data_IF_400662476666
#
_entry.id   IF_400662476666
#
_cell.length_a   1.000
_cell.length_b   1.000
_cell.length_c   1.000
_cell.angle_alpha   90.00
_cell.angle_beta   90.00
_cell.angle_gamma   90.00
#
_symmetry.space_group_name_H-M   'P 1'
#
loop_
_entity.id
_entity.type
_entity.pdbx_description
1 polymer ?
#
# COMPACT_ATOMS: atom_id res chain seq x y z
N UNK A 1 12.45 15.54 -6.65
CA UNK A 1 13.42 14.71 -7.49
C UNK A 1 14.85 13.91 -6.29
N UNK A 2 14.64 12.91 -5.58
CA UNK A 2 15.74 12.25 -5.51
C UNK A 2 16.54 11.54 -6.32
N UNK A 3 18.00 11.86 -6.59
CA UNK A 3 18.83 11.01 -7.56
C UNK A 3 19.10 10.06 -6.71
N UNK A 4 19.09 8.71 -6.85
CA UNK A 4 19.49 7.26 -6.54
C UNK A 4 20.67 7.53 -5.63
N UNK A 5 21.67 7.97 -6.18
CA UNK A 5 22.83 8.40 -5.47
C UNK A 5 22.76 8.77 -3.96
N UNK A 6 21.70 9.82 -3.95
CA UNK A 6 21.60 10.44 -2.48
C UNK A 6 21.05 9.51 -1.51
N UNK A 7 20.34 8.45 -1.53
CA UNK A 7 19.82 7.42 -1.00
C UNK A 7 21.00 6.91 0.00
N UNK A 8 22.03 6.07 -1.31
CA UNK A 8 23.36 5.38 -0.68
C UNK A 8 24.05 6.40 0.21
N UNK A 9 24.67 7.60 0.00
CA UNK A 9 24.84 8.81 0.32
C UNK A 9 24.33 9.39 1.94
N UNK A 10 23.33 9.05 1.93
CA UNK A 10 22.81 9.52 3.53
C UNK A 10 22.68 8.32 4.06
N UNK A 11 22.63 7.11 3.61
CA UNK A 11 22.98 6.24 4.43
C UNK A 11 24.49 5.40 4.98
N UNK A 12 25.25 6.03 4.12
CA UNK A 12 26.78 5.87 3.99
C UNK A 12 27.09 6.93 5.45
N UNK A 13 26.59 8.24 5.22
CA UNK A 13 26.83 9.21 5.77
C UNK A 13 26.07 8.85 7.57
N UNK A 14 25.36 8.21 7.85
CA UNK A 14 24.31 8.50 9.06
C UNK A 14 25.52 7.14 9.26
N UNK A 15 26.06 5.79 8.77
CA UNK A 15 26.54 4.94 9.56
C UNK A 15 27.76 5.54 9.76
N UNK A 16 28.59 6.42 9.14
CA UNK A 16 30.41 7.01 9.07
C UNK A 16 29.87 7.87 10.34
N UNK A 17 29.02 8.82 10.46
CA UNK A 17 28.56 9.57 11.50
C UNK A 17 28.29 8.88 12.56
N UNK A 18 27.81 7.68 12.67
CA UNK A 18 27.36 6.89 13.92
C UNK A 18 28.80 6.35 14.48
N UNK A 19 29.42 5.71 13.61
CA UNK A 19 30.89 5.45 13.78
C UNK A 19 32.11 6.53 14.72
N UNK A 20 31.89 7.82 13.94
CA UNK A 20 32.91 8.29 14.60
C UNK A 20 32.56 9.07 15.91
N UNK A 21 31.19 9.09 16.43
CA UNK A 21 30.39 9.44 17.54
C UNK A 21 30.79 8.21 18.36
N UNK A 22 30.68 6.86 18.26
CA UNK A 22 31.81 5.90 19.51
C UNK A 22 32.90 6.13 19.44
N UNK A 23 34.07 6.38 18.17
CA UNK A 23 35.56 6.73 18.03
C UNK A 23 35.39 7.79 19.28
N UNK A 24 34.89 8.85 19.10
CA UNK A 24 35.04 10.04 20.10
C UNK A 24 34.87 10.01 21.49
N UNK A 25 33.60 9.33 21.82
CA UNK A 25 32.98 8.82 23.05
C UNK A 25 34.33 8.00 23.71
N UNK A 26 34.80 7.59 23.38
CA UNK A 26 36.22 6.82 23.88
C UNK A 26 37.21 7.62 24.13
N UNK A 27 37.62 8.44 23.23
CA UNK A 27 38.78 9.40 23.51
C UNK A 27 38.50 10.24 24.15
N UNK A 28 37.48 10.18 25.30
CA UNK A 28 36.95 11.30 26.18
C UNK A 28 36.28 12.70 25.33
N UNK A 29 36.11 12.58 24.41
CA UNK A 29 35.23 13.90 23.58
C UNK A 29 33.96 14.07 23.87
N UNK A 30 33.38 15.14 23.10
CA UNK A 30 31.59 14.85 23.27
C UNK A 30 31.08 14.42 21.99
N UNK A 31 30.36 13.52 22.13
CA UNK A 31 29.06 13.68 21.44
C UNK A 31 28.88 13.74 19.86
N UNK A 32 29.10 15.29 20.13
CA UNK A 32 28.56 16.65 18.88
C UNK A 32 29.50 16.46 17.96
N UNK A 33 29.21 16.39 16.93
CA UNK A 33 29.93 16.10 15.49
C UNK A 33 30.23 17.98 15.65
N UNK A 34 31.36 18.19 15.23
CA UNK A 34 31.77 19.96 15.72
C UNK A 34 31.77 20.15 13.91
N UNK A 35 32.08 21.47 13.34
CA UNK A 35 31.88 21.99 11.94
C UNK A 35 33.13 21.63 11.35
N UNK A 36 34.61 21.72 12.10
CA UNK A 36 35.83 21.32 11.76
C UNK A 36 35.92 20.10 10.98
N UNK A 37 35.59 18.78 12.03
CA UNK A 37 35.05 17.23 11.65
C UNK A 37 34.40 17.16 10.70
N UNK A 38 32.96 17.75 10.27
CA UNK A 38 32.20 17.46 9.11
C UNK A 38 32.91 17.68 7.75
N UNK A 39 33.40 18.37 7.33
CA UNK A 39 34.09 18.53 5.97
C UNK A 39 34.60 16.96 5.67
N UNK A 40 36.10 16.86 6.69
CA UNK A 40 36.60 15.81 6.81
C UNK A 40 35.84 14.52 6.55
N UNK A 41 34.94 14.27 7.51
CA UNK A 41 34.10 13.09 7.37
C UNK A 41 33.24 13.00 5.89
N UNK A 42 32.56 14.47 5.77
CA UNK A 42 31.38 14.10 4.44
C UNK A 42 32.74 13.71 3.24
N UNK A 43 34.00 13.93 2.94
CA UNK A 43 34.46 14.04 1.75
C UNK A 43 35.45 12.48 1.84
N UNK A 44 35.41 12.01 3.13
CA UNK A 44 35.51 10.50 3.24
C UNK A 44 34.49 9.49 2.78
N UNK A 45 33.51 10.20 3.19
CA UNK A 45 32.31 9.36 2.64
C UNK A 45 32.02 9.52 1.50
N UNK A 46 32.06 10.66 0.58
CA UNK A 46 32.08 10.71 -0.86
C UNK A 46 32.90 9.96 -1.37
N UNK A 47 34.37 9.91 -1.31
CA UNK A 47 35.16 8.84 -1.51
C UNK A 47 35.44 7.66 -1.82
N UNK A 48 34.74 6.77 -0.50
CA UNK A 48 34.94 5.88 -0.04
C UNK A 48 33.25 4.87 -0.79
N UNK A 49 32.09 6.06 -1.15
CA UNK A 49 30.82 5.33 -1.40
C UNK A 49 30.40 6.14 -2.85
N UNK A 50 31.10 6.59 -3.15
CA UNK A 50 30.33 6.96 -4.65
C UNK A 50 31.78 7.21 -5.62
N UNK A 51 31.37 5.89 -6.54
CA UNK A 51 31.99 5.94 -7.87
C UNK A 51 31.68 7.10 -8.72
N UNK A 52 32.44 7.72 -9.81
CA UNK A 52 31.98 7.94 -10.98
C UNK A 52 30.92 7.64 -11.63
N UNK A 53 30.92 6.24 -12.01
CA UNK A 53 29.77 5.22 -12.58
C UNK A 53 28.51 5.56 -12.14
N UNK A 54 28.42 5.88 -10.48
CA UNK A 54 27.28 5.36 -10.00
C UNK A 54 26.46 7.37 -10.25
N UNK A 55 27.73 8.07 -10.24
CA UNK A 55 27.10 9.34 -10.50
C UNK A 55 26.85 9.37 -11.98
N UNK A 56 27.27 9.30 -12.54
CA UNK A 56 26.85 9.25 -14.28
C UNK A 56 25.27 8.42 -14.32
N UNK A 57 25.23 7.33 -14.10
CA UNK A 57 24.26 7.05 -14.24
C UNK A 57 22.76 7.37 -13.27
N UNK A 58 23.11 7.66 -12.22
CA UNK A 58 22.27 8.40 -11.57
C UNK A 58 21.58 9.86 -12.23
N UNK A 59 23.09 10.57 -12.71
CA UNK A 59 21.99 11.65 -13.28
C UNK A 59 21.57 11.44 -14.70
N UNK A 60 22.13 10.41 -15.21
CA UNK A 60 21.71 9.88 -16.94
C UNK A 60 20.30 9.80 -16.77
N UNK A 61 19.50 8.48 -15.55
CA UNK A 61 18.03 8.68 -15.35
C UNK A 61 17.41 9.70 -14.92
N UNK A 62 17.81 11.21 -14.81
CA UNK A 62 17.42 12.08 -14.74
C UNK A 62 17.61 13.55 -15.81
N UNK A 63 18.46 13.04 -16.80
CA UNK A 63 18.71 14.01 -18.43
C UNK A 63 19.68 14.34 -17.92
N UNK A 64 20.23 14.66 -16.58
CA UNK A 64 21.25 15.59 -16.27
C UNK A 64 23.12 15.30 -16.42
N UNK A 65 23.29 14.06 -17.22
CA UNK A 65 24.61 13.76 -17.50
C UNK A 65 24.29 12.72 -18.36
N UNK A 66 24.61 12.92 -19.77
CA UNK A 66 24.65 14.19 -20.25
C UNK A 66 23.63 14.94 -20.60
N UNK A 67 23.54 16.58 -20.13
CA UNK A 67 22.24 17.11 -20.12
C UNK A 67 21.70 17.43 -21.60
N UNK A 68 20.28 16.24 -21.29
CA UNK A 68 19.06 15.66 -22.04
C UNK A 68 17.93 15.89 -21.54
N UNK A 69 17.28 16.85 -21.31
CA UNK A 69 15.65 17.15 -21.27
C UNK A 69 14.96 16.28 -21.70
N UNK A 70 14.64 15.77 -22.77
CA UNK A 70 14.26 14.73 -23.23
C UNK A 70 13.93 13.22 -22.60
N UNK A 71 14.93 13.02 -21.76
CA UNK A 71 15.27 11.37 -21.46
C UNK A 71 14.84 12.13 -19.63
N UNK A 72 14.04 13.31 -19.09
CA UNK A 72 13.80 12.95 -18.20
C UNK A 72 12.35 12.53 -18.20
N UNK A 73 11.87 11.79 -17.86
CA UNK A 73 10.67 10.32 -17.75
C UNK A 73 9.79 11.48 -16.03
N UNK A 74 9.45 12.01 -16.68
CA UNK A 74 8.67 13.01 -15.24
C UNK A 74 7.37 12.14 -14.99
N UNK A 75 8.30 10.87 -13.65
CA UNK A 75 6.90 10.24 -13.09
C UNK A 75 5.51 11.37 -12.56
N UNK A 76 4.70 11.62 -13.67
CA UNK A 76 3.28 12.10 -13.37
C UNK A 76 2.65 10.91 -13.91
N UNK A 77 2.10 10.17 -12.96
CA UNK A 77 0.67 9.49 -12.88
C UNK A 77 1.19 7.80 -14.12
N UNK A 78 1.58 6.87 -12.75
CA UNK A 78 1.41 5.33 -13.20
C UNK A 78 2.81 4.79 -12.58
N UNK A 79 3.01 3.71 -11.64
CA UNK A 79 3.26 2.60 -11.21
C UNK A 79 4.68 2.57 -11.13
N UNK A 80 5.61 3.19 -10.15
CA UNK A 80 6.96 2.55 -10.04
C UNK A 80 7.37 1.34 -10.87
N UNK A 81 8.33 1.45 -11.94
CA UNK A 81 8.76 0.19 -12.74
C UNK A 81 9.07 -1.02 -11.79
N UNK A 82 9.40 -0.52 -10.61
CA UNK A 82 9.55 -1.80 -9.45
C UNK A 82 8.34 -2.43 -8.92
N UNK A 83 7.24 -1.84 -9.05
CA UNK A 83 5.65 -2.29 -9.16
C UNK A 83 5.74 -3.91 -10.05
N UNK A 84 5.79 -3.07 -11.55
CA UNK A 84 5.84 -3.71 -12.22
C UNK A 84 6.65 -5.01 -12.09
N UNK A 85 7.87 -4.98 -12.34
CA UNK A 85 9.12 -5.88 -11.57
C UNK A 85 8.12 -6.87 -10.46
N UNK A 86 7.65 -6.49 -9.74
CA UNK A 86 7.58 -7.17 -8.43
C UNK A 86 6.19 -7.91 -9.11
N UNK A 87 5.22 -7.07 -9.80
CA UNK A 87 4.06 -7.83 -10.52
C UNK A 87 4.47 -9.16 -10.74
N UNK A 88 5.05 -8.89 -11.83
CA UNK A 88 5.59 -10.06 -13.04
C UNK A 88 6.28 -10.97 -12.21
N UNK A 89 7.04 -11.14 -11.54
CA UNK A 89 7.44 -11.80 -10.50
C UNK A 89 6.78 -12.57 -9.52
N UNK A 90 5.61 -12.14 -9.11
CA UNK A 90 4.49 -12.65 -8.25
C UNK A 90 3.36 -13.33 -9.21
N UNK A 91 3.45 -12.85 -10.47
CA UNK A 91 2.37 -13.59 -11.59
C UNK A 91 3.01 -14.67 -11.88
N UNK A 92 4.51 -14.33 -12.23
CA UNK A 92 4.92 -15.99 -12.54
C UNK A 92 5.05 -17.84 -11.34
N UNK A 93 4.73 -16.59 -10.69
CA UNK A 93 4.80 -17.74 -9.16
C UNK A 93 3.42 -18.30 -8.98
N UNK A 94 2.39 -17.49 -9.19
CA UNK A 94 1.05 -17.80 -9.18
C UNK A 94 0.76 -18.66 -10.46
N UNK A 95 1.05 -18.78 -11.95
CA UNK A 95 1.09 -19.40 -12.73
C UNK A 95 1.90 -20.88 -12.58
N UNK A 96 3.20 -20.72 -11.50
CA UNK A 96 3.81 -22.28 -11.83
C UNK A 96 2.74 -22.79 -10.70
N UNK A 97 2.76 -22.37 -9.49
CA UNK A 97 1.40 -22.69 -8.80
C UNK A 97 0.10 -23.43 -9.03
N UNK A 98 -0.49 -22.47 -9.71
CA UNK A 98 -1.83 -22.64 -10.57
C UNK A 98 -1.65 -24.10 -11.57
N UNK A 99 -0.20 -23.90 -12.07
CA UNK A 99 0.24 -25.13 -13.40
C UNK A 99 0.01 -26.41 -12.11
N UNK A 100 1.14 -26.58 -11.14
CA UNK A 100 1.33 -27.46 -10.43
C UNK A 100 -0.02 -28.00 -9.81
N UNK A 101 -0.58 -27.40 -9.18
CA UNK A 101 -1.67 -27.69 -8.31
C UNK A 101 -2.76 -28.73 -9.68
N UNK A 102 -2.98 -27.93 -10.81
CA UNK A 102 -3.72 -28.68 -11.64
C UNK A 102 -3.78 -29.73 -12.42
N UNK A 103 -2.02 -30.03 -12.54
CA UNK A 103 -1.57 -31.04 -12.95
C UNK A 103 -1.43 -32.26 -11.41
N UNK A 104 -1.59 -32.27 -10.35
CA UNK A 104 -1.66 -32.73 -9.10
C UNK A 104 -3.41 -33.35 -9.28
N UNK A 105 -4.25 -32.50 -9.61
CA UNK A 105 -5.50 -32.94 -9.11
C UNK A 105 -6.32 -33.50 -10.86
N UNK A 106 -5.52 -33.29 -11.74
CA UNK A 106 -5.49 -34.43 -13.32
C UNK A 106 -4.72 -35.90 -13.07
N UNK A 107 -3.61 -35.73 -12.01
CA UNK A 107 -3.00 -37.05 -12.23
C UNK A 107 -2.32 -36.89 -13.39
N UNK A 108 -1.21 -38.03 -13.16
CA UNK A 108 0.43 -38.15 -14.03
C UNK A 108 -0.53 -38.21 -15.34
N UNK A 109 -1.06 -39.49 -15.53
CA UNK A 109 -2.04 -40.35 -16.87
C UNK A 109 -2.41 -39.21 -17.73
N UNK A 110 -3.43 -38.29 -17.23
CA UNK A 110 -4.21 -37.16 -17.90
C UNK A 110 -3.25 -36.13 -18.13
N UNK A 111 -1.78 -35.69 -17.57
CA UNK A 111 -0.88 -34.75 -17.91
C UNK A 111 -0.30 -35.21 -19.34
N UNK A 112 0.02 -36.39 -19.18
CA UNK A 112 0.90 -36.96 -20.31
C UNK A 112 -0.27 -37.28 -21.39
N UNK A 113 -0.79 -37.33 -21.50
CA UNK A 113 -2.12 -37.26 -22.72
C UNK A 113 -2.44 -35.69 -23.46
N UNK A 114 -2.30 -34.58 -22.51
CA UNK A 114 -2.70 -33.49 -22.56
C UNK A 114 -1.18 -33.02 -23.48
N UNK A 115 -0.26 -33.56 -22.49
CA UNK A 115 1.67 -32.41 -23.64
C UNK A 115 1.44 -33.85 -24.81
N UNK A 116 1.19 -34.73 -24.97
CA UNK A 116 1.30 -35.45 -26.05
C UNK A 116 0.31 -35.09 -27.67
N UNK A 117 -0.99 -34.11 -26.74
CA UNK A 117 -1.72 -33.28 -27.70
C UNK A 117 -1.00 -32.01 -28.02
N UNK A 118 -0.62 -32.03 -29.67
CA UNK A 118 -0.20 -31.01 -30.07
C UNK A 118 -1.10 -29.99 -30.67
N UNK A 119 -1.92 -29.71 -30.20
CA UNK A 119 -2.39 -28.25 -30.05
C UNK A 119 -4.26 -27.99 -30.05
N UNK A 120 -4.37 -29.40 -30.91
CA UNK A 120 -6.44 -29.81 -30.61
C UNK A 120 -6.55 -31.18 -29.63
N UNK A 121 -6.94 -30.60 -28.73
CA UNK A 121 -8.19 -31.55 -28.18
C UNK A 121 -8.50 -32.93 -28.66
N UNK A 122 -8.43 -34.00 -29.26
CA UNK A 122 -8.91 -34.95 -29.62
C UNK A 122 -9.97 -36.12 -28.66
N UNK A 123 -10.09 -35.84 -27.64
CA UNK A 123 -10.28 -36.76 -26.39
C UNK A 123 -11.69 -36.56 -26.14
N UNK A 124 -11.79 -36.59 -24.81
CA UNK A 124 -13.14 -36.87 -24.60
C UNK A 124 -14.01 -35.10 -24.41
N UNK A 125 -15.17 -34.83 -25.00
CA UNK A 125 -15.80 -33.80 -25.14
C UNK A 125 -15.76 -32.81 -23.86
N UNK A 126 -16.09 -33.59 -22.69
CA UNK A 126 -16.06 -32.86 -21.47
C UNK A 126 -14.91 -32.54 -21.13
N UNK A 127 -13.68 -32.83 -21.15
CA UNK A 127 -12.14 -32.60 -20.95
C UNK A 127 -11.67 -31.58 -21.75
N UNK A 128 -12.65 -31.00 -22.51
CA UNK A 128 -11.89 -29.90 -23.78
C UNK A 128 -11.44 -28.53 -23.50
N UNK A 129 -12.62 -28.24 -21.98
CA UNK A 129 -12.53 -27.31 -21.51
C UNK A 129 -11.71 -26.98 -20.66
N UNK A 130 -11.38 -28.31 -19.69
CA UNK A 130 -9.96 -28.67 -19.05
C UNK A 130 -8.56 -28.68 -19.68
N UNK A 131 -8.44 -28.89 -20.29
CA UNK A 131 -7.24 -29.29 -21.70
C UNK A 131 -7.11 -27.55 -22.54
N UNK A 132 -7.99 -26.49 -22.80
CA UNK A 132 -7.87 -25.52 -22.81
C UNK A 132 -7.01 -24.56 -22.21
N UNK A 133 -7.64 -24.86 -20.49
CA UNK A 133 -7.25 -23.92 -19.30
C UNK A 133 -5.99 -24.37 -18.82
N UNK A 134 -5.78 -25.77 -19.01
CA UNK A 134 -3.89 -25.84 -18.64
C UNK A 134 -3.31 -25.51 -20.29
N UNK A 135 -3.41 -25.72 -20.97
CA UNK A 135 -2.65 -25.12 -22.30
C UNK A 135 -2.50 -24.08 -21.98
N UNK A 136 -3.74 -22.94 -21.66
CA UNK A 136 -4.13 -21.46 -21.10
C UNK A 136 -2.39 -20.80 -20.52
N UNK A 137 -3.21 -21.90 -19.14
CA UNK A 137 -1.80 -21.60 -17.97
C UNK A 137 -0.33 -21.82 -18.35
N UNK A 138 0.05 -22.98 -19.40
CA UNK A 138 1.34 -23.16 -19.73
C UNK A 138 2.08 -22.84 -20.46
N UNK A 139 1.07 -21.79 -21.68
CA UNK A 139 1.52 -21.09 -22.00
C UNK A 139 2.05 -19.66 -21.96
N UNK A 140 1.10 -18.91 -21.26
CA UNK A 140 1.21 -17.56 -20.11
C UNK A 140 2.76 -17.99 -19.24
N UNK A 141 3.20 -19.26 -18.63
CA UNK A 141 3.82 -19.74 -17.77
C UNK A 141 5.31 -18.93 -18.75
N UNK A 142 4.38 -19.98 -19.87
CA UNK A 142 6.37 -20.19 -20.51
C UNK A 142 6.60 -18.71 -21.21
N UNK A 143 5.85 -17.56 -21.41
CA UNK A 143 5.86 -16.48 -22.34
C UNK A 143 6.52 -15.53 -20.87
N UNK A 144 6.33 -15.17 -19.58
CA UNK A 144 6.55 -15.02 -18.62
C UNK A 144 8.00 -15.38 -18.37
N UNK A 145 8.82 -16.78 -18.11
CA UNK A 145 9.73 -17.38 -18.26
C UNK A 145 10.90 -16.44 -19.42
N UNK A 146 10.25 -16.47 -20.70
CA UNK A 146 11.05 -16.42 -21.51
C UNK A 146 11.88 -14.90 -21.05
N UNK A 147 10.53 -13.70 -20.57
CA UNK A 147 10.80 -12.50 -20.66
C UNK A 147 11.81 -11.92 -19.15
N UNK A 148 11.75 -12.97 -18.54
CA UNK A 148 12.54 -12.55 -16.93
C UNK A 148 14.35 -13.38 -17.41
N UNK A 149 14.24 -14.35 -18.74
CA UNK A 149 15.64 -14.78 -18.80
C UNK A 149 16.12 -13.75 -19.62
N UNK A 150 15.62 -12.63 -20.32
CA UNK A 150 15.96 -11.67 -21.29
C UNK A 150 16.34 -10.11 -20.10
N UNK A 151 16.11 -10.20 -18.78
CA UNK A 151 16.40 -9.20 -17.93
C UNK A 151 17.20 -9.26 -16.71
N UNK A 152 18.26 -10.64 -17.22
CA UNK A 152 19.43 -11.10 -16.20
C UNK A 152 20.57 -10.59 -17.03
N UNK A 153 21.20 -10.37 -18.33
CA UNK A 153 22.12 -9.79 -18.55
C UNK A 153 22.54 -8.42 -18.32
N UNK A 154 22.67 -8.40 -17.10
CA UNK A 154 23.99 -7.21 -16.59
C UNK A 154 24.87 -7.08 -15.34
N UNK A 155 25.87 -8.06 -14.79
CA UNK A 155 26.27 -7.92 -13.63
C UNK A 155 26.93 -8.90 -13.56
N UNK A 156 27.91 -9.81 -14.58
CA UNK A 156 28.79 -11.04 -14.46
C UNK A 156 30.37 -9.86 -13.40
N UNK A 157 30.71 -10.18 -12.67
CA UNK A 157 31.95 -9.63 -11.87
C UNK A 157 33.19 -10.47 -12.74
N UNK A 158 33.92 -9.36 -13.60
CA UNK A 158 35.36 -9.98 -13.83
C UNK A 158 36.05 -10.03 -12.61
N UNK A 159 36.79 -11.21 -12.36
CA UNK A 159 37.66 -11.88 -11.61
C UNK A 159 38.59 -12.45 -12.47
N UNK A 160 39.62 -11.43 -12.60
CA UNK A 160 40.75 -11.86 -12.72
C UNK A 160 41.64 -12.81 -12.79
N UNK A 161 41.86 -14.00 -14.19
CA UNK A 161 42.60 -14.83 -13.81
C UNK A 161 42.86 -15.59 -15.52
N UNK A 162 43.90 -15.68 -15.86
CA UNK A 162 44.68 -15.56 -17.30
C UNK A 162 44.01 -16.74 -18.02
N UNK A 163 43.83 -17.07 -18.97
CA UNK A 163 43.47 -17.44 -20.43
C UNK A 163 44.79 -18.75 -20.44
N UNK A 164 43.37 -19.71 -20.70
CA UNK A 164 43.51 -21.14 -21.35
C UNK A 164 43.00 -21.51 -22.63
N UNK A 165 42.88 -21.75 -24.22
CA UNK A 165 41.94 -21.88 -24.64
C UNK A 165 42.22 -23.16 -24.92
N UNK A 166 41.28 -24.08 -24.94
CA UNK A 166 41.05 -25.19 -25.79
C UNK A 166 39.40 -25.63 -25.82
N UNK A 167 39.41 -25.53 -27.32
CA UNK A 167 38.14 -26.73 -27.78
C UNK A 167 36.58 -26.84 -27.03
N UNK A 168 35.58 -27.03 -27.74
CA UNK A 168 34.83 -27.82 -28.03
C UNK A 168 33.11 -27.88 -27.92
N UNK A 169 31.86 -28.05 -27.50
CA UNK A 169 31.33 -27.49 -29.24
C UNK A 169 30.12 -26.66 -29.01
N UNK A 170 29.41 -26.41 -30.37
CA UNK A 170 28.13 -25.87 -30.56
C UNK A 170 27.50 -26.58 -30.36
N UNK A 171 26.20 -26.13 -28.99
CA UNK A 171 24.61 -26.64 -29.03
C UNK A 171 23.55 -25.49 -29.80
N UNK A 172 22.75 -26.48 -30.03
CA UNK A 172 21.71 -26.02 -31.36
C UNK A 172 20.50 -25.46 -31.17
N UNK A 173 19.78 -24.86 -32.30
CA UNK A 173 19.04 -23.69 -32.17
C UNK A 173 17.61 -24.55 -32.23
N UNK A 174 17.43 -25.35 -31.21
CA UNK A 174 15.97 -25.65 -31.49
C UNK A 174 15.03 -25.50 -30.68
N UNK A 175 15.48 -24.69 -29.44
CA UNK A 175 14.22 -24.36 -28.66
C UNK A 175 13.24 -22.90 -28.56
N UNK A 176 13.72 -21.84 -29.55
CA UNK A 176 13.22 -21.18 -30.00
C UNK A 176 11.64 -20.65 -30.78
N UNK A 177 11.98 -22.28 -31.71
CA UNK A 177 10.69 -22.23 -32.43
C UNK A 177 9.75 -22.49 -32.44
N UNK A 178 9.18 -23.34 -31.00
CA UNK A 178 8.07 -23.98 -30.62
C UNK A 178 6.94 -22.64 -30.30
N UNK A 179 7.26 -21.71 -29.67
CA UNK A 179 6.56 -20.65 -29.15
C UNK A 179 5.76 -19.70 -30.40
N UNK A 180 6.59 -19.40 -31.31
CA UNK A 180 5.81 -18.87 -32.29
C UNK A 180 4.42 -20.05 -32.91
N UNK A 181 4.67 -21.18 -33.02
CA UNK A 181 3.50 -22.17 -33.95
C UNK A 181 2.65 -22.06 -32.85
N UNK A 182 2.50 -21.78 -31.61
CA UNK A 182 1.19 -22.14 -30.61
C UNK A 182 0.51 -20.85 -31.33
N UNK A 183 0.96 -19.88 -30.87
CA UNK A 183 0.32 -18.46 -30.76
C UNK A 183 -1.45 -18.19 -32.23
N UNK A 184 -0.31 -19.04 -33.38
CA UNK A 184 -1.45 -18.64 -34.77
C UNK A 184 -2.82 -19.30 -34.69
N UNK A 185 -3.28 -20.07 -33.75
CA UNK A 185 -4.35 -20.67 -33.86
C UNK A 185 -5.54 -19.94 -33.28
N UNK A 186 -5.53 -19.34 -32.38
CA UNK A 186 -6.34 -18.70 -31.09
C UNK A 186 -7.47 -17.71 -32.22
N UNK A 187 -7.27 -16.87 -33.42
CA UNK A 187 -7.81 -15.64 -33.94
C UNK A 187 -8.75 -15.87 -35.23
N UNK A 188 -9.65 -17.34 -34.75
CA UNK A 188 -11.05 -16.96 -35.77
C UNK A 188 -11.90 -17.75 -34.37
N UNK A 189 -13.06 -16.65 -34.45
CA UNK A 189 -14.16 -16.51 -34.10
C UNK A 189 -15.42 -15.66 -35.09
N UNK A 190 -16.20 -16.52 -36.06
CA UNK A 190 -17.00 -16.22 -37.09
C UNK A 190 -17.77 -14.87 -36.35
N UNK A 191 -18.14 -14.07 -37.29
CA UNK A 191 -19.66 -12.86 -37.26
C UNK A 191 -20.62 -14.31 -37.79
N UNK A 192 -21.45 -13.58 -36.77
CA UNK A 192 -23.23 -14.20 -36.93
C UNK A 192 -24.28 -12.76 -36.94
N UNK A 193 -24.56 -12.23 -38.07
CA UNK A 193 -25.41 -11.33 -38.27
C UNK A 193 -26.84 -11.99 -38.30
N UNK A 194 -27.55 -10.81 -37.41
CA UNK A 194 -28.92 -11.16 -38.03
C UNK A 194 -29.77 -9.41 -37.76
N UNK A 195 -30.03 -8.61 -39.19
CA UNK A 195 -30.68 -7.39 -39.00
C UNK A 195 -32.18 -7.46 -38.81
N UNK A 196 -32.72 -6.33 -38.40
CA UNK A 196 -33.86 -5.73 -38.76
C UNK A 196 -33.81 -4.59 -38.90
N UNK A 197 -34.37 -3.94 -39.69
CA UNK A 197 -34.63 -2.59 -40.16
C UNK A 197 -35.96 -1.92 -39.38
N UNK A 198 -36.51 -0.83 -39.21
CA UNK A 198 -37.69 -0.17 -39.47
C UNK A 198 -37.18 1.34 -39.53
N UNK A 199 -37.51 2.30 -40.88
CA UNK A 199 -37.46 3.58 -40.82
C UNK A 199 -37.95 4.46 -39.95
N UNK A 200 -38.35 5.18 -39.74
CA UNK A 200 -38.41 6.47 -40.87
C UNK A 200 -38.23 8.24 -40.41
N UNK A 201 -38.24 9.10 -40.98
CA UNK A 201 -38.56 10.39 -41.38
C UNK A 201 -38.15 11.14 -40.07
N UNK A 202 -37.39 12.25 -40.18
CA UNK A 202 -38.58 13.53 -40.32
C UNK A 202 -37.14 14.84 -40.70
N UNK A 203 -37.38 15.93 -41.67
CA UNK A 203 -36.79 16.95 -41.86
C UNK A 203 -37.33 18.16 -41.16
N UNK A 204 -36.53 19.04 -40.96
CA UNK A 204 -36.84 20.19 -41.15
C UNK A 204 -35.75 21.37 -41.16
N UNK A 205 -35.63 22.26 -42.09
CA UNK A 205 -34.13 22.96 -43.07
C UNK A 205 -34.64 24.62 -42.83
N UNK A 206 -33.33 25.37 -43.06
CA UNK A 206 -33.39 26.91 -43.55
C UNK A 206 -32.63 27.50 -42.71
N UNK A 207 -31.89 28.22 -42.68
CA UNK A 207 -30.72 28.82 -43.85
C UNK A 207 -30.44 30.02 -43.63
N UNK A 208 -29.47 30.56 -44.01
CA UNK A 208 -29.14 31.96 -44.40
C UNK A 208 -28.33 33.31 -43.07
N UNK A 209 -27.75 34.39 -43.40
CA UNK A 209 -26.79 34.74 -44.42
C UNK A 209 -25.89 35.33 -44.26
N UNK A 210 -24.42 35.36 -44.76
CA UNK A 210 -23.31 36.69 -44.87
C UNK A 210 -23.56 37.93 -43.64
N UNK A 211 -22.52 38.48 -43.62
CA UNK A 211 -21.93 39.45 -44.27
C UNK A 211 -20.86 40.31 -43.54
N UNK A 212 -19.53 40.17 -43.71
CA UNK A 212 -18.24 40.71 -44.17
C UNK A 212 -18.12 42.15 -44.32
N UNK A 213 -17.88 43.62 -43.71
CA UNK A 213 -16.29 43.80 -44.44
C UNK A 213 -15.86 45.23 -43.84
N UNK A 214 -14.74 45.86 -43.97
CA UNK A 214 -13.84 46.31 -42.90
C UNK A 214 -13.24 47.87 -42.98
N UNK A 215 -12.72 48.40 -42.83
CA UNK A 215 -11.66 49.67 -42.72
C UNK A 215 -12.16 50.93 -41.52
N UNK A 216 -11.43 51.74 -41.49
CA UNK A 216 -9.76 51.78 -41.13
C UNK A 216 -9.76 53.38 -39.98
N UNK A 217 -8.37 53.20 -40.15
CA UNK A 217 -7.75 54.56 -39.61
C UNK A 217 -7.48 55.49 -38.77
N UNK A 218 -7.06 55.65 -38.24
CA UNK A 218 -5.83 57.18 -37.53
C UNK A 218 -6.47 57.68 -36.11
N UNK A 219 -5.70 57.97 -35.37
CA UNK A 219 -4.69 59.34 -35.84
C UNK A 219 -3.91 59.17 -34.03
N UNK A 220 -2.75 59.79 -34.20
CA UNK A 220 -1.91 60.09 -32.92
C UNK A 220 -1.69 61.28 -32.17
N UNK A 221 -1.12 61.49 -31.12
CA UNK A 221 -0.96 62.41 -29.86
C UNK A 221 -0.35 61.83 -28.96
N UNK A 222 1.30 62.52 -28.88
CA UNK A 222 1.88 63.42 -28.50
C UNK A 222 2.23 63.56 -26.86
N UNK A 223 3.53 62.56 -26.70
CA UNK A 223 4.03 63.29 -25.07
C UNK A 223 3.59 63.97 -24.17
N UNK A 224 3.55 63.34 -22.70
CA UNK A 224 4.22 63.94 -21.81
C UNK A 224 4.13 63.45 -20.42
N UNK A 225 5.27 63.41 -19.93
CA UNK A 225 5.58 62.75 -18.52
C UNK A 225 5.23 63.30 -17.46
N UNK A 226 5.04 62.86 -16.27
CA UNK A 226 4.98 62.31 -15.11
C UNK A 226 4.47 61.07 -13.89
N UNK A 227 5.31 60.52 -13.05
CA UNK A 227 5.88 60.47 -12.01
C UNK A 227 4.48 59.18 -11.62
N UNK A 228 4.79 58.29 -10.72
CA UNK A 228 4.22 57.63 -9.32
C UNK A 228 3.85 56.01 -9.96
N UNK A 229 4.73 55.40 -9.28
CA UNK A 229 4.57 53.77 -8.92
C UNK A 229 2.86 53.68 -8.31
N UNK A 230 2.05 53.36 -9.25
CA UNK A 230 0.92 52.78 -8.39
C UNK A 230 1.38 51.07 -8.71
N UNK A 231 0.86 50.24 -7.76
CA UNK A 231 0.78 48.93 -7.84
C UNK A 231 -0.64 48.92 -8.46
N UNK A 232 -1.47 48.97 -9.60
CA UNK A 232 -2.66 48.04 -9.88
C UNK A 232 -3.15 47.19 -9.23
N UNK A 233 -3.73 46.87 -8.65
CA UNK A 233 -4.48 45.49 -8.17
C UNK A 233 -5.19 45.24 -9.28
N UNK A 234 -4.90 44.66 -10.16
CA UNK A 234 -5.49 43.96 -11.23
C UNK A 234 -6.92 43.00 -10.63
N UNK A 235 -8.46 43.96 -10.79
CA UNK A 235 -9.69 43.27 -9.95
C UNK A 235 -9.57 41.94 -11.23
N UNK A 236 -9.65 40.66 -10.27
CA UNK A 236 -9.40 39.12 -10.93
C UNK A 236 -11.27 39.01 -11.06
N UNK A 237 -11.69 38.36 -12.37
CA UNK A 237 -12.91 38.90 -12.49
C UNK A 237 -14.09 38.27 -11.48
N UNK A 238 -14.88 39.03 -11.41
CA UNK A 238 -16.50 38.98 -10.27
C UNK A 238 -16.55 37.35 -10.12
N UNK A 239 -17.12 37.04 -8.88
CA UNK A 239 -17.22 36.05 -8.00
C UNK A 239 -19.02 35.00 -8.13
N UNK A 240 -19.64 35.62 -9.47
CA UNK A 240 -21.02 35.33 -9.19
C UNK A 240 -21.64 34.61 -10.34
N UNK A 241 -20.87 34.05 -10.92
CA UNK A 241 -21.41 32.69 -12.25
C UNK A 241 -21.19 31.09 -12.27
N UNK A 242 -20.77 31.33 -11.17
CA UNK A 242 -20.32 29.68 -10.99
C UNK A 242 -21.00 28.80 -9.73
N UNK A 243 -21.84 27.84 -10.58
CA UNK A 243 -23.17 27.22 -9.62
C UNK A 243 -22.14 26.38 -8.22
N UNK A 244 -23.51 26.22 -7.47
CA UNK A 244 -22.60 26.18 -6.33
C UNK A 244 -21.71 24.69 -6.00
N UNK A 245 -22.55 23.44 -6.37
CA UNK A 245 -21.29 22.52 -6.54
C UNK A 245 -19.42 22.28 -6.44
N UNK A 246 -19.04 22.95 -7.55
CA UNK A 246 -18.26 22.85 -8.05
C UNK A 246 -17.12 24.12 -7.62
N UNK A 247 -16.99 25.39 -7.02
CA UNK A 247 -17.37 26.17 -6.36
C UNK A 247 -15.85 25.89 -5.37
N UNK A 248 -15.40 24.30 -4.72
CA UNK A 248 -14.71 24.05 -3.66
C UNK A 248 -13.46 22.96 -4.67
N UNK A 249 -13.94 23.00 -5.63
CA UNK A 249 -12.67 22.03 -6.33
C UNK A 249 -11.85 22.71 -7.35
N UNK A 250 -12.20 24.20 -8.18
CA UNK A 250 -11.16 24.69 -8.76
C UNK A 250 -10.68 25.89 -8.07
N UNK A 251 -10.45 25.85 -7.13
CA UNK A 251 -9.92 26.86 -5.88
C UNK A 251 -9.20 25.93 -5.06
N UNK A 252 -7.41 26.25 -5.44
CA UNK A 252 -6.13 25.60 -4.52
C UNK A 252 -6.84 26.25 -3.07
N UNK A 253 -6.69 25.40 -2.38
CA UNK A 253 -6.98 26.11 -0.59
C UNK A 253 -5.81 27.18 -0.77
N UNK A 254 -6.15 28.21 0.04
CA UNK A 254 -5.87 29.31 0.51
C UNK A 254 -4.71 28.49 1.82
N UNK A 255 -3.41 28.59 1.47
CA UNK A 255 -2.52 28.19 2.38
C UNK A 255 -2.90 29.53 3.90
N UNK A 256 -4.07 28.78 5.04
CA UNK A 256 -3.92 29.44 5.66
C UNK A 256 -2.43 28.65 6.51
N UNK A 257 -1.64 29.88 6.72
CA UNK A 257 -0.64 29.52 7.73
C UNK A 257 -1.28 29.58 8.85
N UNK A 258 -0.85 27.99 8.94
CA UNK A 258 -0.99 27.42 10.62
C UNK A 258 -0.17 28.65 11.27
N UNK A 259 -0.55 29.33 11.83
CA UNK A 259 0.28 30.41 12.96
C UNK A 259 0.72 29.44 13.95
N UNK A 260 1.17 28.27 14.23
CA UNK A 260 2.02 27.39 15.05
C UNK A 260 2.61 28.74 16.31
N UNK A 261 1.50 27.97 17.23
CA UNK A 261 1.14 29.64 18.64
C UNK A 261 2.84 29.34 18.99
N UNK A 262 3.33 30.54 18.62
CA UNK A 262 4.37 30.20 19.49
C UNK A 262 4.93 30.31 20.79
N UNK A 263 5.16 29.20 21.51
CA UNK A 263 5.30 29.17 22.88
C UNK A 263 6.28 30.37 23.26
N UNK A 264 5.27 31.40 23.60
CA UNK A 264 6.02 32.52 24.50
C UNK A 264 7.21 32.42 25.33
N UNK A 265 8.39 32.81 25.12
CA UNK A 265 9.40 32.02 25.80
C UNK A 265 9.63 33.13 27.31
N UNK A 266 9.49 32.96 28.14
CA UNK A 266 9.59 33.04 29.38
C UNK A 266 10.99 34.36 29.47
N UNK A 267 10.02 35.42 29.60
CA UNK A 267 11.18 36.92 29.37
C UNK A 267 11.71 36.75 30.73
N UNK A 268 13.34 36.35 30.64
CA UNK A 268 13.85 36.68 32.20
C UNK A 268 14.21 38.48 32.96
N UNK A 269 14.29 38.35 34.01
CA UNK A 269 13.93 39.80 34.54
C UNK A 269 15.70 40.25 34.00
N UNK A 270 14.76 41.50 33.83
CA UNK A 270 16.13 42.75 32.83
C UNK A 270 17.47 42.55 33.66
N UNK A 271 17.46 42.60 35.61
CA UNK A 271 18.39 42.47 36.22
C UNK A 271 18.68 41.42 36.69
N UNK A 272 19.90 41.20 36.40
CA UNK A 272 20.14 39.99 36.95
C UNK A 272 20.95 39.64 38.61
N UNK A 273 21.12 41.02 39.70
CA UNK A 273 21.64 40.38 40.80
C UNK A 273 20.22 41.16 41.50
N UNK A 274 18.96 41.70 41.14
CA UNK A 274 17.58 41.62 41.85
C UNK A 274 17.02 40.23 42.51
N UNK A 275 16.23 40.73 43.54
CA UNK A 275 15.74 39.77 44.48
C UNK A 275 14.73 39.00 43.36
N UNK A 276 14.17 39.94 42.44
CA UNK A 276 12.96 38.99 41.78
C UNK A 276 13.64 37.90 40.05
N UNK A 277 15.16 37.61 40.21
CA UNK A 277 15.95 36.97 39.86
C UNK A 277 16.53 36.09 40.83
N UNK A 278 16.77 36.18 41.98
CA UNK A 278 16.73 35.00 42.83
C UNK A 278 15.51 34.27 42.66
N UNK A 279 14.44 34.70 43.17
CA UNK A 279 12.87 34.14 43.21
C UNK A 279 12.45 33.44 41.93
N UNK A 280 13.39 34.38 40.73
CA UNK A 280 12.93 33.12 39.41
C UNK A 280 13.73 31.80 39.49
N UNK A 281 15.10 31.95 39.78
CA UNK A 281 15.77 31.14 39.53
C UNK A 281 15.60 29.97 40.90
N UNK A 282 14.89 30.41 41.88
CA UNK A 282 14.70 29.23 42.86
C UNK A 282 13.47 28.84 42.39
N UNK A 283 12.65 29.51 42.06
CA UNK A 283 10.85 28.59 41.07
C UNK A 283 11.29 27.90 40.06
N UNK A 284 12.24 27.80 39.38
CA UNK A 284 12.80 27.27 38.24
C UNK A 284 13.48 25.92 38.76
N UNK A 285 14.37 26.02 40.00
CA UNK A 285 14.94 24.81 40.51
C UNK A 285 13.98 23.88 40.96
N UNK A 286 13.01 24.29 41.78
CA UNK A 286 11.69 23.82 42.48
C UNK A 286 10.95 23.26 41.01
N UNK A 287 10.65 23.24 40.28
CA UNK A 287 9.96 23.13 39.00
C UNK A 287 10.29 21.71 38.36
N UNK A 288 11.84 22.40 38.29
CA UNK A 288 12.61 21.05 38.03
C UNK A 288 12.87 19.87 38.95
N UNK A 289 12.47 19.91 40.23
CA UNK A 289 12.70 18.65 41.44
C UNK A 289 11.41 18.38 40.94
N UNK A 290 10.05 19.18 41.42
CA UNK A 290 8.78 18.53 41.09
C UNK A 290 8.66 17.62 39.79
N UNK A 291 9.55 17.91 38.69
CA UNK A 291 8.96 17.58 37.89
C UNK A 291 10.07 16.16 37.48
N UNK A 292 10.90 16.16 38.17
CA UNK A 292 11.59 14.57 37.73
C UNK A 292 11.14 13.75 39.32
N UNK A 293 10.50 14.50 40.23
CA UNK A 293 9.89 13.49 41.47
C UNK A 293 8.53 13.03 40.67
N UNK A 294 7.77 13.74 39.79
CA UNK A 294 6.60 13.51 39.44
C UNK A 294 7.29 12.36 38.07
N UNK A 295 8.37 12.61 37.15
CA UNK A 295 8.94 11.87 36.07
C UNK A 295 8.88 10.09 36.73
N UNK A 296 9.77 10.03 38.50
CA UNK A 296 9.88 8.77 39.15
C UNK A 296 8.57 8.10 39.40
N UNK A 297 7.80 9.16 39.91
CA UNK A 297 6.32 8.55 40.38
C UNK A 297 5.84 7.84 39.29
N UNK A 298 5.69 8.57 37.88
CA UNK A 298 5.50 7.82 36.95
C UNK A 298 6.23 6.16 36.08
N UNK A 299 7.37 5.89 36.73
CA UNK A 299 8.37 4.93 36.71
C UNK A 299 7.94 4.22 37.17
N UNK A 300 7.49 4.70 39.10
CA UNK A 300 7.74 3.50 39.65
C UNK A 300 6.38 2.46 39.83
N UNK A 301 4.87 3.82 39.03
CA UNK A 301 3.62 2.99 38.95
C UNK A 301 3.73 2.60 37.39
N UNK A 302 4.36 2.53 36.48
CA UNK A 302 4.45 1.73 35.64
C UNK A 302 5.15 0.25 35.92
N UNK A 303 5.65 0.72 36.83
CA UNK A 303 6.74 -0.84 36.97
C UNK A 303 5.43 -1.60 38.37
N UNK A 304 4.80 -0.91 39.22
CA UNK A 304 3.87 -1.58 39.53
C UNK A 304 2.65 -2.37 39.03
N UNK A 305 2.06 -1.64 38.19
CA UNK A 305 0.83 -2.20 37.34
C UNK A 305 2.16 -3.24 36.23
N UNK A 306 3.08 -3.20 36.11
CA UNK A 306 3.91 -4.59 35.27
C UNK A 306 3.92 -5.73 36.31
N UNK A 307 3.78 -5.65 37.61
CA UNK A 307 4.16 -6.76 38.15
C UNK A 307 3.05 -7.03 38.44
N UNK A 308 2.10 -6.41 39.00
CA UNK A 308 0.75 -6.62 39.41
C UNK A 308 0.28 -7.53 37.86
N UNK A 309 0.26 -6.69 36.36
CA UNK A 309 -0.33 -8.08 35.81
C UNK A 309 0.39 -9.36 35.27
N UNK A 310 2.05 -9.25 35.85
CA UNK A 310 2.48 -10.50 35.33
C UNK A 310 1.79 -11.60 36.44
N UNK A 311 1.60 -10.70 37.93
CA UNK A 311 1.05 -11.86 39.44
C UNK A 311 -0.16 -12.40 38.35
N UNK A 312 -1.14 -11.41 37.89
CA UNK A 312 -2.42 -12.45 37.39
C UNK A 312 -2.19 -13.32 36.34
N UNK A 313 -1.52 -12.97 35.25
CA UNK A 313 -0.44 -14.36 34.72
C UNK A 313 -0.18 -15.35 34.90
N UNK A 314 0.66 -15.36 35.93
CA UNK A 314 0.97 -16.62 36.73
C UNK A 314 0.12 -17.02 37.47
N UNK A 315 -1.24 -16.48 38.06
CA UNK A 315 -2.01 -17.05 38.54
C UNK A 315 -3.17 -17.84 37.37
N UNK A 316 -3.33 -17.23 36.08
CA UNK A 316 -4.46 -17.70 35.03
C UNK A 316 -3.85 -19.30 34.96
N UNK A 317 -2.26 -18.78 34.64
CA UNK A 317 -1.23 -20.26 34.26
C UNK A 317 -1.52 -21.17 35.17
N UNK A 318 -1.65 -20.92 36.48
CA UNK A 318 -2.17 -21.92 37.54
C UNK A 318 -3.18 -22.82 37.35
N UNK A 319 -3.90 -21.86 37.36
CA UNK A 319 -5.61 -21.85 37.22
C UNK A 319 -5.82 -22.93 36.01
N UNK A 320 -5.02 -22.54 34.91
CA UNK A 320 -5.32 -23.91 33.59
C UNK A 320 -4.31 -25.17 34.10
N UNK A 321 -3.20 -25.09 34.85
CA UNK A 321 -2.64 -26.40 34.71
C UNK A 321 -3.53 -27.21 35.82
N UNK A 322 -4.05 -26.64 37.06
CA UNK A 322 -5.40 -27.32 37.98
C UNK A 322 -6.33 -27.47 37.18
N UNK A 323 -6.69 -27.04 36.00
CA UNK A 323 -8.23 -27.48 35.40
C UNK A 323 -7.52 -29.30 34.56
N UNK A 324 -6.37 -28.91 34.02
CA UNK A 324 -5.79 -29.60 33.26
C UNK A 324 -6.08 -31.11 33.78
N UNK A 325 -5.13 -31.28 35.03
CA UNK A 325 -4.83 -32.25 35.87
C UNK A 325 -6.35 -32.57 36.83
N UNK A 326 -7.25 -31.93 36.36
CA UNK A 326 -8.35 -32.86 36.88
C UNK A 326 -9.57 -33.25 36.23
N UNK A 327 -9.01 -32.66 34.81
CA UNK A 327 -9.93 -33.65 33.39
C UNK A 327 -9.18 -34.94 33.36
N UNK A 328 -8.02 -34.97 33.43
CA UNK A 328 -6.93 -36.73 33.55
C UNK A 328 -7.36 -37.30 34.08
N UNK A 329 -7.58 -36.78 35.57
CA UNK A 329 -7.91 -37.79 36.41
C UNK A 329 -9.40 -38.69 36.05
N UNK A 330 -10.44 -37.60 35.32
CA UNK A 330 -12.24 -37.86 35.43
C UNK A 330 -12.00 -39.16 34.24
N UNK A 331 -11.09 -39.15 33.41
CA UNK A 331 -11.02 -39.77 31.84
C UNK A 331 -10.70 -41.61 32.33
N UNK A 332 -9.55 -41.82 33.57
CA UNK A 332 -8.85 -42.53 33.63
C UNK A 332 -9.78 -43.87 34.82
N UNK A 333 -10.87 -44.15 34.88
CA UNK A 333 -12.13 -44.41 35.66
C UNK A 333 -13.44 -44.63 35.25
N UNK A 334 -13.12 -45.09 33.73
CA UNK A 334 -14.29 -45.59 33.60
C UNK A 334 -14.09 -46.89 32.22
N UNK A 335 -12.95 -47.31 32.26
CA UNK A 335 -12.58 -48.01 31.04
C UNK A 335 -13.06 -49.17 31.76
N UNK A 336 -14.59 -49.95 31.64
CA UNK A 336 -14.09 -51.61 31.71
C UNK A 336 -15.87 -52.13 31.03
N UNK A 337 -15.53 -52.98 29.77
CA UNK A 337 -16.80 -53.98 29.74
C UNK A 337 -17.50 -53.63 28.36
N UNK A 338 -17.68 -54.68 27.85
CA UNK A 338 -18.52 -55.06 26.83
C UNK A 338 -18.25 -54.69 25.41
N UNK A 339 -18.59 -54.95 24.01
CA UNK A 339 -18.69 -56.23 23.20
C UNK A 339 -19.91 -56.06 22.41
N UNK A 340 -19.55 -56.42 21.11
CA UNK A 340 -20.24 -56.99 19.68
C UNK A 340 -21.66 -56.12 19.92
N UNK A 341 -21.74 -56.06 18.07
CA UNK A 341 -22.41 -56.54 17.11
C UNK A 341 -22.72 -55.83 16.33
N UNK A 342 -22.83 -56.73 15.19
CA UNK A 342 -22.77 -56.77 13.76
C UNK A 342 -24.35 -56.16 13.24
N UNK A 343 -24.44 -54.46 12.67
CA UNK A 343 -25.76 -54.99 11.33
C UNK A 343 -25.32 -54.27 10.40
N UNK A 344 -25.65 -54.50 9.11
CA UNK A 344 -25.82 -53.91 7.73
C UNK A 344 -26.57 -52.92 7.60
N UNK A 345 -27.34 -52.13 7.13
CA UNK A 345 -28.34 -51.22 6.74
C UNK A 345 -28.01 -49.98 6.10
N UNK A 346 -28.17 -50.50 5.04
CA UNK A 346 -28.32 -49.93 3.33
C UNK A 346 -29.12 -47.99 3.92
N UNK A 347 -28.60 -47.01 3.33
CA UNK A 347 -29.67 -45.90 3.03
C UNK A 347 -28.55 -45.05 2.22
N UNK A 348 -29.16 -45.26 0.97
CA UNK A 348 -29.23 -44.47 0.32
C UNK A 348 -29.27 -42.98 0.26
N UNK A 349 -28.76 -41.40 0.47
CA UNK A 349 -28.88 -40.50 0.73
C UNK A 349 -27.91 -39.73 0.16
N UNK A 350 -27.77 -39.28 -1.51
CA UNK A 350 -27.62 -37.75 -1.87
C UNK A 350 -26.58 -37.18 -1.78
N UNK A 351 -25.39 -36.62 -2.51
CA UNK A 351 -24.59 -35.68 -3.05
C UNK A 351 -25.06 -34.08 -2.56
N UNK A 352 -24.31 -33.36 -1.80
CA UNK A 352 -24.92 -32.03 -2.11
C UNK A 352 -23.35 -31.16 -1.70
N UNK A 353 -23.06 -30.44 -2.70
CA UNK A 353 -21.76 -29.57 -2.47
C UNK A 353 -21.74 -28.87 -1.17
N UNK A 354 -20.86 -29.02 -0.86
CA UNK A 354 -19.85 -28.00 0.72
C UNK A 354 -19.76 -27.12 0.01
N UNK A 355 -20.78 -26.17 0.03
CA UNK A 355 -21.20 -24.93 0.79
C UNK A 355 -20.78 -25.00 2.27
N UNK A 356 -19.41 -24.40 2.58
CA UNK A 356 -18.91 -24.16 3.83
C UNK A 356 -19.78 -23.38 4.71
N UNK A 357 -20.66 -23.60 5.47
CA UNK A 357 -21.34 -22.50 6.03
C UNK A 357 -20.83 -21.73 7.01
N UNK A 358 -20.33 -20.92 6.98
CA UNK A 358 -19.40 -19.57 7.65
C UNK A 358 -20.37 -18.58 8.71
N UNK A 359 -21.69 -19.53 8.62
CA UNK A 359 -22.70 -18.24 9.65
C UNK A 359 -22.71 -18.78 10.85
N UNK A 360 -21.25 -19.30 11.81
CA UNK A 360 -21.74 -19.33 13.41
C UNK A 360 -20.88 -18.71 14.07
N UNK A 361 -20.22 -17.62 13.50
CA UNK A 361 -18.92 -17.24 14.33
C UNK A 361 -19.48 -15.43 14.90
N UNK A 362 -20.83 -15.49 15.08
CA UNK A 362 -20.97 -14.16 16.53
C UNK A 362 -22.13 -13.87 16.66
N UNK A 363 -22.41 -14.15 17.81
CA UNK A 363 -23.80 -14.20 18.32
C UNK A 363 -24.73 -12.55 18.75
N UNK A 364 -23.71 -11.65 18.05
CA UNK A 364 -23.55 -9.59 18.50
C UNK A 364 -23.80 -9.11 16.97
N UNK A 365 -24.19 -9.76 15.91
CA UNK A 365 -23.82 -8.85 15.11
C UNK A 365 -25.49 -7.40 14.55
N UNK A 366 -25.53 -6.71 14.85
CA UNK A 366 -26.58 -5.92 14.91
C UNK A 366 -27.52 -5.91 13.24
N UNK A 367 -28.64 -5.90 13.10
CA UNK A 367 -29.25 -5.63 11.88
C UNK A 367 -28.72 -4.81 10.73
N UNK A 368 -28.69 -4.62 9.83
CA UNK A 368 -27.83 -3.30 9.06
C UNK A 368 -29.52 -2.68 8.93
N UNK A 369 -28.09 -1.42 9.70
CA UNK A 369 -29.46 -0.03 9.26
C UNK A 369 -29.03 0.48 7.99
N UNK A 370 -29.58 1.01 7.12
CA UNK A 370 -29.51 1.47 5.82
C UNK A 370 -29.18 3.48 6.12
N UNK A 371 -28.63 3.84 6.96
CA UNK A 371 -28.69 4.92 6.92
C UNK A 371 -27.52 5.62 7.14
N UNK A 372 -27.63 7.31 6.46
CA UNK A 372 -26.50 7.85 6.63
C UNK A 372 -25.81 8.24 8.30
N UNK A 373 -24.30 8.82 8.25
CA UNK A 373 -23.95 8.53 9.96
C UNK A 373 -23.71 7.55 10.34
N UNK A 374 -24.17 6.15 10.10
CA UNK A 374 -23.79 5.28 10.63
C UNK A 374 -22.65 3.94 10.56
N UNK A 375 -22.23 3.58 11.52
CA UNK A 375 -20.58 2.67 11.38
C UNK A 375 -21.38 1.27 11.20
N UNK A 376 -20.58 0.55 10.16
CA UNK A 376 -21.10 -0.45 9.19
C UNK A 376 -19.58 -1.41 9.33
N UNK A 377 -19.27 -2.67 9.87
CA UNK A 377 -18.43 -3.59 8.98
C UNK A 377 -18.49 -3.79 7.10
N UNK A 378 -17.58 -3.80 6.33
CA UNK A 378 -18.27 -4.11 5.25
C UNK A 378 -16.62 -5.13 4.72
N UNK A 379 -16.73 -6.01 3.77
CA UNK A 379 -15.35 -6.66 2.93
C UNK A 379 -15.09 -5.99 2.07
N UNK A 380 -13.47 -5.85 1.81
CA UNK A 380 -12.88 -5.55 0.63
C UNK A 380 -11.57 -6.68 0.64
N UNK A 381 -11.61 -7.05 -0.70
CA UNK A 381 -10.65 -8.32 -0.87
C UNK A 381 -10.19 -9.78 0.22
N UNK A 382 -11.39 -9.79 0.73
CA UNK A 382 -11.72 -11.41 1.84
C UNK A 382 -11.43 -10.52 2.86
N UNK A 383 -11.44 -9.57 3.42
CA UNK A 383 -10.98 -9.06 4.88
C UNK A 383 -12.25 -7.89 5.22
N UNK A 384 -12.32 -7.84 6.70
CA UNK A 384 -13.23 -7.18 7.18
C UNK A 384 -12.70 -5.88 7.69
N UNK A 385 -13.41 -4.80 7.05
CA UNK A 385 -13.14 -3.39 7.86
C UNK A 385 -14.04 -2.64 8.06
N UNK A 386 -13.94 -1.34 9.27
CA UNK A 386 -14.73 -0.48 9.80
C UNK A 386 -14.59 0.57 8.87
N UNK A 387 -15.81 0.96 9.06
CA UNK A 387 -16.61 1.97 8.09
C UNK A 387 -17.61 3.26 8.70
N UNK A 388 -17.90 4.44 8.03
CA UNK A 388 -18.32 5.21 7.87
C UNK A 388 -19.37 5.31 7.04
N UNK A 389 -20.90 4.83 6.89
CA UNK A 389 -21.43 5.60 5.43
C UNK A 389 -21.69 6.63 5.39
N UNK A 390 -21.47 7.20 4.42
CA UNK A 390 -21.38 8.66 3.81
C UNK A 390 -22.23 9.24 3.36
N UNK A 391 -23.01 8.36 2.23
CA UNK A 391 -24.10 8.13 1.71
C UNK A 391 -24.24 6.85 1.21
N UNK A 392 -26.15 6.65 1.20
CA UNK A 392 -26.82 5.87 0.85
C UNK A 392 -27.43 5.68 -0.52
N UNK A 393 -27.56 4.39 -1.39
CA UNK A 393 -28.00 4.71 -2.73
C UNK A 393 -29.22 3.14 -2.40
N UNK A 394 -29.81 2.88 -3.70
CA UNK A 394 -30.09 2.08 -3.53
C UNK A 394 -29.90 0.26 -3.37
N UNK A 395 -28.84 0.33 -4.44
CA UNK A 395 -27.92 -0.32 -4.66
C UNK A 395 -26.50 -0.50 -3.68
N UNK A 396 -25.84 0.79 -3.54
CA UNK A 396 -24.69 0.66 -3.02
C UNK A 396 -24.49 1.91 -1.46
N UNK A 397 -23.59 2.02 -1.18
CA UNK A 397 -22.97 2.81 -0.05
C UNK A 397 -22.09 3.03 -0.02
N UNK A 398 -21.88 4.94 -0.14
CA UNK A 398 -20.28 4.92 -0.17
C UNK A 398 -19.77 5.49 1.30
N UNK A 399 -18.69 5.33 1.80
CA UNK A 399 -18.34 4.60 3.12
C UNK A 399 -16.89 4.91 3.08
N UNK A 400 -16.58 5.88 4.09
CA UNK A 400 -15.19 6.38 4.56
C UNK A 400 -14.77 4.99 5.54
N UNK A 401 -13.26 4.56 4.44
CA UNK A 401 -13.08 3.09 6.07
C UNK A 401 -11.72 4.08 6.91
N UNK A 402 -11.73 3.14 7.63
CA UNK A 402 -10.55 3.22 8.64
C UNK A 402 -9.59 2.31 8.93
N UNK A 403 -8.38 3.06 8.70
CA UNK A 403 -7.46 2.20 8.49
C UNK A 403 -6.65 1.34 10.15
N UNK A 404 -6.30 0.32 9.66
CA UNK A 404 -6.41 -0.64 10.68
C UNK A 404 -4.26 -0.58 11.41
N UNK A 405 -4.10 -0.59 12.45
CA UNK A 405 -3.35 0.68 13.29
C UNK A 405 -3.01 -0.27 14.67
N UNK A 406 -2.22 -1.34 14.34
CA UNK A 406 -2.40 -2.55 15.26
C UNK A 406 -3.10 -3.20 15.75
N UNK A 407 -4.03 -3.64 16.75
CA UNK A 407 -4.95 -3.82 17.37
C UNK A 407 -6.15 -3.06 17.00
N UNK A 408 -5.75 -1.59 17.27
CA UNK A 408 -6.83 -0.44 17.10
C UNK A 408 -7.05 0.21 15.66
N UNK A 409 -8.11 1.11 15.17
CA UNK A 409 -8.14 1.22 14.09
C UNK A 409 -7.78 3.17 13.94
N UNK A 410 -7.15 3.93 13.41
CA UNK A 410 -7.72 5.34 13.04
C UNK A 410 -8.20 5.87 11.83
N UNK A 411 -8.68 7.11 12.00
CA UNK A 411 -9.19 7.63 10.56
C UNK A 411 -7.96 8.52 9.75
N UNK A 412 -8.40 7.72 8.43
CA UNK A 412 -7.11 8.17 7.85
C UNK A 412 -6.95 9.63 7.89
N UNK A 413 -5.78 10.45 7.32
CA UNK A 413 -5.55 12.07 7.61
C UNK A 413 -6.46 12.09 5.69
N UNK A 414 -6.04 11.59 4.97
CA UNK A 414 -6.81 11.01 3.53
C UNK A 414 -7.59 10.74 3.65
N UNK A 415 -9.61 10.67 3.85
CA UNK A 415 -10.43 10.37 3.91
C UNK A 415 -10.54 8.90 2.58
N UNK A 416 -10.46 7.86 3.06
CA UNK A 416 -11.06 6.76 1.99
C UNK A 416 -12.01 6.41 1.94
N UNK A 417 -12.43 7.05 0.63
CA UNK A 417 -14.16 7.25 0.50
C UNK A 417 -14.42 5.95 -0.52
N UNK A 418 -14.88 5.46 -0.94
CA UNK A 418 -15.23 3.88 -1.36
C UNK A 418 -16.59 3.98 -1.69
N UNK A 419 -16.98 3.42 -3.08
CA UNK A 419 -18.75 2.38 -3.51
C UNK A 419 -18.72 1.34 -3.15
N UNK A 420 -19.42 0.57 -1.92
CA UNK A 420 -19.31 -0.40 -1.71
C UNK A 420 -21.33 -1.02 -2.17
N UNK A 421 -21.59 -2.48 -2.81
CA UNK A 421 -22.42 -3.20 -3.16
C UNK A 421 -23.11 -3.31 -1.63
N UNK A 422 -23.73 -3.04 -0.95
CA UNK A 422 -24.93 -3.97 -0.07
C UNK A 422 -25.15 -4.90 0.03
N UNK A 423 -24.52 -6.05 -0.92
CA UNK A 423 -23.66 -7.63 -0.71
C UNK A 423 -22.44 -7.62 0.36
N UNK A 424 -21.62 -6.44 -0.27
CA UNK A 424 -20.54 -6.53 0.42
C UNK A 424 -20.08 -6.20 1.95
N UNK A 425 -21.02 -5.41 2.25
CA UNK A 425 -21.57 -4.48 3.68
C UNK A 425 -22.13 -5.38 4.44
N UNK A 426 -21.66 -6.10 5.93
CA UNK A 426 -21.75 -7.40 6.44
C UNK A 426 -22.63 -7.49 7.57
N UNK A 427 -22.11 -6.26 8.38
CA UNK A 427 -23.27 -5.40 9.66
C UNK A 427 -22.67 -4.34 9.98
N UNK A 428 -24.05 -3.78 10.87
CA UNK A 428 -23.97 -2.66 11.76
C UNK A 428 -22.90 -2.84 12.76
N UNK A 429 -21.88 -1.97 13.27
CA UNK A 429 -21.66 -1.30 14.41
C UNK A 429 -21.92 -0.38 15.48
N UNK A 430 -21.70 -0.61 16.68
CA UNK A 430 -21.49 0.55 17.24
C UNK A 430 -20.47 1.51 16.89
N UNK A 431 -20.87 3.17 17.27
CA UNK A 431 -19.66 3.95 17.55
C UNK A 431 -18.38 3.23 18.04
N UNK A 432 -17.60 3.51 16.86
CA UNK A 432 -15.97 2.76 17.81
C UNK A 432 -15.32 4.05 18.73
N UNK A 433 -14.97 3.14 19.89
CA UNK A 433 -14.56 4.09 21.11
C UNK A 433 -13.00 4.38 20.98
N UNK A 434 -12.75 5.70 21.29
CA UNK A 434 -11.98 6.42 21.29
C UNK A 434 -10.85 5.89 22.78
N UNK A 435 -9.73 5.25 22.27
CA UNK A 435 -9.26 4.01 23.30
C UNK A 435 -7.78 5.40 24.33
N UNK A 436 -7.41 6.53 23.23
CA UNK A 436 -6.43 7.72 23.45
C UNK A 436 -6.48 9.14 23.40
N UNK A 437 -6.68 9.51 24.77
CA UNK A 437 -6.77 11.01 24.39
C UNK A 437 -6.06 11.89 23.57
N UNK A 438 -4.87 11.72 23.37
CA UNK A 438 -3.59 12.35 22.63
C UNK A 438 -3.44 11.51 21.11
N UNK A 439 -3.82 10.55 21.03
CA UNK A 439 -4.01 9.44 19.46
C UNK A 439 -5.57 9.50 19.02
N UNK A 440 -5.88 9.89 17.86
CA UNK A 440 -7.17 9.35 17.48
C UNK A 440 -7.27 8.03 16.44
N UNK A 441 -7.02 7.29 17.44
CA UNK A 441 -7.11 5.44 17.53
C UNK A 441 -8.25 5.46 18.57
N UNK A 442 -9.20 4.22 17.73
CA UNK A 442 -10.80 3.88 18.38
C UNK A 442 -10.58 2.24 18.61
N UNK A 443 -10.84 1.52 19.35
CA UNK A 443 -11.52 0.44 19.76
C UNK A 443 -12.35 0.16 18.83
N UNK A 444 -12.56 -1.07 18.24
CA UNK A 444 -13.71 -1.69 17.40
C UNK A 444 -13.60 -3.16 18.15
N UNK A 445 -14.54 -3.47 18.95
CA UNK A 445 -14.84 -4.48 19.78
C UNK A 445 -15.45 -5.67 18.57
N UNK A 446 -16.65 -5.38 17.70
CA UNK A 446 -16.71 -5.86 16.80
C UNK A 446 -15.86 -6.97 16.33
N UNK A 447 -14.85 -6.38 16.06
CA UNK A 447 -13.60 -6.97 15.13
C UNK A 447 -12.37 -7.81 16.22
N UNK A 448 -12.67 -7.86 17.26
CA UNK A 448 -11.70 -8.37 18.37
C UNK A 448 -11.53 -9.60 17.88
N UNK A 449 -12.56 -10.27 17.16
CA UNK A 449 -11.96 -11.90 16.85
C UNK A 449 -11.16 -11.95 15.56
N UNK A 450 -10.94 -11.15 15.20
CA UNK A 450 -9.30 -11.31 14.16
C UNK A 450 -8.19 -11.68 14.48
N UNK A 451 -8.38 -11.58 16.37
CA UNK A 451 -7.11 -11.63 16.59
C UNK A 451 -6.89 -12.53 17.42
N UNK A 452 -7.95 -13.55 17.87
CA UNK A 452 -7.36 -14.34 18.69
C UNK A 452 -7.62 -15.64 17.59
#
# INVERSE_FOLDING_TARGET
>A
MDVAVFRSLKEAWRKKTHQWRMDNVVQGGSHILKKKDFAKLLQEVILQNITKSMLSNGFKKRGLFPWNPQAVVIPDQGLSQEQERNSTVMKTQYLKRGLDFLNDMMGAEKVAIFEASEGTWNGDPLETSLFKLWKKIKIEKLSSEAEESLNCVDGENISDGPVRNDDFPQATEASTRIADNLLAHLDSSEILSDGRNIEEASVMELDVITALDPNASDSVSVIEASSSLNKENVAGPSHKEIPSPFKRHFFYPAFEENKKKRIMRERMPTIASGELCQKYFETKKKKKVDLEQLKIERATERQRKKEENERLKKNRVKVVKNKHIKSVSKILSDSSDSSVDVSSGDSVVSESSGDENLSNLNPSRKPLLKQINEYVIFTYNNKYYPGKIINVTEYTATISSMIQCGRLWKWPERPDVLEYQWKNVTSHINEPKKTSKTRNVYSVPELDFMWD
#
